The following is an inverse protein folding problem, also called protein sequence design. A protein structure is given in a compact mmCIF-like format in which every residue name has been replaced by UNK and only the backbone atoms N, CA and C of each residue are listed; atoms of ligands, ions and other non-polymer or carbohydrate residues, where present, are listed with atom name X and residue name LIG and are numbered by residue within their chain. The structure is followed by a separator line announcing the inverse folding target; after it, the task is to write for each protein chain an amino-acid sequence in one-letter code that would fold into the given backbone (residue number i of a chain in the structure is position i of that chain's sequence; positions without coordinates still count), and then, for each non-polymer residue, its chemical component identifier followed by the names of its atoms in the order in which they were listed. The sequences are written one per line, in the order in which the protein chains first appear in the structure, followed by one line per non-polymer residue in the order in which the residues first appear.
data_IF_651065497390
#
_entry.id   IF_651065497390
#
_cell.length_a   1.000
_cell.length_b   1.000
_cell.length_c   1.000
_cell.angle_alpha   90.00
_cell.angle_beta   90.00
_cell.angle_gamma   90.00
#
_symmetry.space_group_name_H-M   'P 1'
#
loop_
_entity.id
_entity.type
_entity.pdbx_description
1 polymer ?
#
# COMPACT_ATOMS: atom_id res chain seq x y z
N UNK A 1 12.04 1.75 0.14
CA UNK A 1 11.80 0.70 0.12
C UNK A 1 12.17 0.52 1.61
N UNK A 2 11.59 -0.38 2.79
CA UNK A 2 11.92 -0.54 3.68
C UNK A 2 11.61 -2.66 4.37
N UNK A 3 12.20 -2.74 5.29
CA UNK A 3 11.96 -4.44 5.81
C UNK A 3 10.61 -4.50 6.00
N UNK A 4 9.69 -5.61 6.11
CA UNK A 4 8.38 -5.50 6.47
C UNK A 4 8.35 -5.59 7.75
N UNK A 5 9.39 -5.68 8.72
CA UNK A 5 9.29 -5.30 10.02
C UNK A 5 9.08 -4.11 10.42
N UNK A 6 9.87 -3.30 9.69
CA UNK A 6 10.06 -1.76 10.17
C UNK A 6 8.94 -0.99 9.37
N UNK A 7 8.13 -1.69 8.34
CA UNK A 7 7.12 -0.56 7.74
C UNK A 7 5.87 -1.33 8.87
N UNK A 8 5.63 -2.25 9.31
CA UNK A 8 4.37 -2.61 10.69
C UNK A 8 4.64 -2.22 11.61
N UNK A 9 5.62 -1.59 12.09
CA UNK A 9 5.95 -0.74 13.26
C UNK A 9 6.15 0.50 13.24
N UNK A 10 5.98 0.79 12.19
CA UNK A 10 5.97 2.20 11.74
C UNK A 10 5.07 2.97 11.89
N UNK A 11 4.80 4.57 11.90
CA UNK A 11 3.87 5.10 12.52
C UNK A 11 2.94 5.17 10.80
N UNK A 12 1.95 5.07 10.80
CA UNK A 12 0.78 4.40 9.59
C UNK A 12 -0.20 5.93 9.33
N UNK A 13 -0.36 6.56 8.24
CA UNK A 13 -1.59 6.81 7.84
C UNK A 13 -2.25 6.61 6.34
N UNK A 14 -3.55 6.91 6.67
CA UNK A 14 -4.48 5.91 5.58
C UNK A 14 -5.03 7.54 4.58
N UNK A 15 -4.51 7.07 3.62
CA UNK A 15 -4.50 7.92 1.92
C UNK A 15 -5.30 7.32 0.98
N UNK A 16 -5.76 8.33 0.46
CA UNK A 16 -6.43 8.15 -1.19
C UNK A 16 -5.50 7.39 -1.78
N UNK A 17 -5.70 5.93 -2.62
CA UNK A 17 -4.94 5.52 -2.80
C UNK A 17 -4.21 6.20 -4.52
N UNK A 18 -4.92 7.26 -5.26
CA UNK A 18 -3.97 8.29 -6.00
C UNK A 18 -2.49 8.90 -5.11
N UNK A 19 -3.11 9.33 -4.06
CA UNK A 19 -2.09 9.87 -3.09
C UNK A 19 -0.91 9.25 -2.70
N UNK A 20 -0.77 7.80 -2.99
CA UNK A 20 0.15 6.33 -2.79
C UNK A 20 1.17 6.48 -3.31
N UNK A 21 1.47 7.26 -4.31
CA UNK A 21 2.76 6.88 -5.24
C UNK A 21 3.79 7.07 -4.89
N UNK A 22 5.23 6.30 -4.89
CA UNK A 22 6.49 6.53 -4.70
C UNK A 22 5.85 6.69 -2.62
N UNK A 23 5.15 5.82 -2.08
CA UNK A 23 4.97 5.98 -0.55
C UNK A 23 5.11 4.56 0.00
N UNK A 24 5.64 4.33 1.16
CA UNK A 24 5.83 2.79 1.65
C UNK A 24 4.20 2.29 2.10
N UNK A 25 3.89 1.71 1.45
CA UNK A 25 2.82 0.95 1.77
C UNK A 25 3.33 -0.03 3.62
N UNK A 26 2.82 0.51 4.77
CA UNK A 26 2.32 -0.11 6.05
C UNK A 26 1.75 -1.48 6.31
N UNK A 27 0.82 -1.32 5.09
CA UNK A 27 -0.05 -2.83 5.79
C UNK A 27 -0.81 -2.95 4.19
N UNK A 28 -0.77 -5.08 4.18
CA UNK A 28 -0.96 -5.10 2.90
C UNK A 28 -2.12 -4.66 2.23
N UNK A 29 -2.07 -4.37 0.93
CA UNK A 29 -3.63 -3.63 0.20
C UNK A 29 -3.95 -5.02 0.00
N UNK A 30 -4.91 -5.57 0.36
CA UNK A 30 -5.43 -7.12 -0.38
C UNK A 30 -6.83 -6.70 -0.41
N UNK A 31 -7.31 -6.94 -1.66
CA UNK A 31 -8.36 -6.71 -2.16
C UNK A 31 -9.32 -8.34 -2.16
N UNK A 32 -10.79 -8.00 -1.64
CA UNK A 32 -11.45 -9.54 -1.89
C UNK A 32 -12.67 -8.91 -3.15
N UNK A 33 -12.42 -10.12 -4.10
CA UNK A 33 -11.18 -10.86 -4.26
C UNK A 33 -10.32 -10.57 -5.38
N UNK A 34 -9.10 -11.00 -5.93
CA UNK A 34 -8.78 -12.02 -5.68
C UNK A 34 -7.79 -12.70 -4.52
N UNK A 35 -7.60 -12.02 -3.36
CA UNK A 35 -7.11 -12.76 -1.93
C UNK A 35 -5.26 -12.24 -2.35
N UNK A 36 -5.06 -11.95 -3.38
CA UNK A 36 -3.40 -11.21 -3.27
C UNK A 36 -2.96 -10.30 -3.28
N UNK A 37 -2.19 -10.15 -2.16
CA UNK A 37 -1.69 -8.49 -1.74
C UNK A 37 -1.09 -7.77 -3.28
N UNK A 38 -1.45 -6.60 -3.36
CA UNK A 38 -1.03 -6.06 -4.97
C UNK A 38 0.10 -5.08 -3.98
N UNK A 39 0.23 -4.51 -2.62
CA UNK A 39 2.05 -4.42 -2.34
C UNK A 39 1.67 -4.97 -0.88
N UNK A 40 2.58 -5.00 -0.74
CA UNK A 40 3.09 -5.40 0.80
C UNK A 40 4.23 -4.59 1.41
N UNK A 41 3.71 -5.14 2.72
CA UNK A 41 4.13 -3.95 4.02
C UNK A 41 5.52 -3.83 3.64
N UNK A 42 6.57 -2.52 3.19
CA UNK A 42 7.75 -1.96 3.22
C UNK A 42 8.32 -2.09 1.93
N UNK A 43 7.11 -2.21 0.63
CA UNK A 43 7.26 -2.34 -0.43
C UNK A 43 7.18 -0.50 -0.80
N UNK A 44 7.50 -0.03 -2.18
CA UNK A 44 7.23 1.35 -2.44
C UNK A 44 6.02 1.12 -3.22
N UNK A 45 4.68 1.91 -3.32
CA UNK A 45 3.78 1.81 -4.04
C UNK A 45 3.95 2.39 -5.09
N UNK A 46 3.97 1.85 -7.03
CA UNK A 46 4.48 2.73 -8.21
C UNK A 46 3.15 2.52 -8.39
N UNK A 47 3.13 3.61 -10.23
CA UNK A 47 1.78 3.71 -10.84
C UNK A 47 1.02 2.47 -11.02
N UNK A 48 1.86 1.29 -11.53
CA UNK A 48 1.46 0.07 -11.57
C UNK A 48 0.08 -0.34 -10.56
N UNK A 49 1.07 -0.82 -9.48
CA UNK A 49 0.02 -0.80 -8.21
C UNK A 49 -1.08 0.08 -7.77
N UNK A 50 -0.60 1.08 -7.83
CA UNK A 50 -1.67 1.91 -7.81
C UNK A 50 -3.19 2.24 -8.98
N UNK A 51 -2.91 1.68 -10.41
CA UNK A 51 -3.43 0.96 -11.37
C UNK A 51 -4.19 -0.04 -11.04
N UNK A 52 -3.90 -1.04 -10.45
CA UNK A 52 -4.23 -2.39 -9.91
C UNK A 52 -5.39 -2.18 -8.80
N UNK A 53 -4.52 -1.37 -7.59
CA UNK A 53 -5.44 -0.94 -6.52
C UNK A 53 -6.78 -0.26 -7.15
N UNK A 54 -7.06 0.78 -8.04
CA UNK A 54 -8.25 1.29 -8.86
C UNK A 54 -9.33 0.00 -9.64
N UNK A 55 -8.34 -0.65 -10.30
CA UNK A 55 -8.94 -2.05 -11.18
C UNK A 55 -9.77 -2.59 -10.46
N UNK A 56 -9.40 -2.95 -9.42
CA UNK A 56 -9.45 -3.77 -7.89
C UNK A 56 -10.92 -3.26 -6.68
N UNK A 57 -11.13 -1.89 -6.98
CA UNK A 57 -11.79 -0.79 -6.17
C UNK A 57 -11.08 -0.44 -4.49
N UNK A 58 -9.87 -0.71 -4.77
CA UNK A 58 -9.50 -0.04 -3.69
C UNK A 58 -8.96 0.96 -3.90
N UNK A 59 -9.49 1.88 -2.60
CA UNK A 59 -10.00 3.42 -2.44
C UNK A 59 -8.70 3.90 -1.50
N UNK A 60 -8.25 3.17 -0.56
CA UNK A 60 -7.53 3.38 0.01
C UNK A 60 -6.51 3.12 0.86
N UNK A 61 -5.37 3.19 0.76
CA UNK A 61 -4.10 2.17 1.19
C UNK A 61 -3.34 3.17 2.89
N UNK A 62 -2.93 2.24 3.37
CA UNK A 62 -2.19 2.69 5.00
C UNK A 62 -0.67 2.75 4.28
N UNK A 63 0.01 3.93 4.52
CA UNK A 63 1.19 4.55 4.29
C UNK A 63 1.81 4.45 5.25
N UNK A 64 3.23 4.43 5.44
CA UNK A 64 4.24 4.58 6.48
C UNK A 64 4.27 6.41 6.37
N UNK A 65 4.02 7.05 7.45
CA UNK A 65 4.45 8.81 7.92
C UNK A 65 5.98 8.60 8.41
N UNK A 66 6.67 9.11 7.19
CA UNK A 66 8.17 9.62 7.54
C UNK A 66 8.50 11.08 8.03
#
# INVERSE_FOLDING_TARGET
AMSIREAIMSLHETVATENSIGRICASPAVSCPPEIPIAVSGEEIDEDAVRLMKAYGIKTVQVVVI
#
